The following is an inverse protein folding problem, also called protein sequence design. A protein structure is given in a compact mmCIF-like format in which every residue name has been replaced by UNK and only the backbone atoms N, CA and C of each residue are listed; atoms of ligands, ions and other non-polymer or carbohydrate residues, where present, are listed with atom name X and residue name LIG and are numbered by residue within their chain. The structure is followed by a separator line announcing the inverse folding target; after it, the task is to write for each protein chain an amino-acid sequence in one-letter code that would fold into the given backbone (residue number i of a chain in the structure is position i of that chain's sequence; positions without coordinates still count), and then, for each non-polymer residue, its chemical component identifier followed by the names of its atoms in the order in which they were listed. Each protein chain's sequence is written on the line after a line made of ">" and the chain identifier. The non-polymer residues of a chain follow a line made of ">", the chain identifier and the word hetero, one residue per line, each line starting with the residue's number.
data_IF_794145210211
#
_entry.id   IF_794145210211
#
_cell.length_a   1.000
_cell.length_b   1.000
_cell.length_c   1.000
_cell.angle_alpha   90.00
_cell.angle_beta   90.00
_cell.angle_gamma   90.00
#
_symmetry.space_group_name_H-M   'P 1'
#
loop_
_entity.id
_entity.type
_entity.pdbx_description
1 polymer ?
#
# COMPACT_ATOMS: atom_id res chain seq x y z
N UNK A 1 -9.62 -3.80 14.15
CA UNK A 1 -9.85 -4.07 15.75
C UNK A 1 -7.85 -4.69 15.51
N UNK A 2 -7.97 -4.43 16.98
CA UNK A 2 -6.45 -4.81 17.05
C UNK A 2 -6.19 -5.63 18.44
N UNK A 3 -5.87 -6.81 18.33
CA UNK A 3 -5.37 -8.19 19.44
C UNK A 3 -4.57 -8.26 19.65
N UNK A 4 -4.33 -8.24 20.81
CA UNK A 4 -3.11 -9.25 22.03
C UNK A 4 -3.50 -10.44 22.42
N UNK A 5 -2.41 -10.87 21.66
CA UNK A 5 -2.04 -12.52 21.48
C UNK A 5 -0.96 -13.53 21.97
N UNK A 6 -0.88 -14.26 22.43
CA UNK A 6 0.95 -14.87 22.81
C UNK A 6 1.81 -14.63 21.66
N UNK A 7 0.89 -14.70 20.30
CA UNK A 7 2.30 -14.47 19.28
C UNK A 7 2.13 -13.12 18.71
N UNK A 8 2.15 -12.02 19.68
CA UNK A 8 2.22 -10.50 19.56
C UNK A 8 0.88 -9.95 19.00
N UNK A 9 1.27 -9.23 18.64
CA UNK A 9 -0.45 -7.98 18.27
C UNK A 9 -0.81 -8.31 16.70
N UNK A 10 -1.76 -8.53 16.45
CA UNK A 10 -2.28 -8.89 15.27
C UNK A 10 -3.27 -7.52 15.37
N UNK A 11 -3.65 -7.29 14.03
CA UNK A 11 -4.60 -6.19 13.30
C UNK A 11 -5.81 -7.56 12.43
N UNK A 12 -6.86 -7.18 13.08
CA UNK A 12 -8.32 -8.36 11.92
C UNK A 12 -8.44 -7.04 11.60
N UNK A 13 -9.21 -7.12 10.05
CA UNK A 13 -10.13 -6.18 9.42
C UNK A 13 -10.95 -7.45 8.58
N UNK A 14 -12.18 -6.94 7.79
CA UNK A 14 -12.73 -7.36 6.56
C UNK A 14 -11.99 -7.79 5.45
N UNK A 15 -12.33 -8.59 4.98
CA UNK A 15 -12.16 -8.87 3.56
C UNK A 15 -11.91 -7.82 2.35
N UNK A 16 -11.31 -7.37 1.68
CA UNK A 16 -11.52 -6.43 0.49
C UNK A 16 -10.79 -7.29 -0.74
N UNK A 17 -11.52 -8.23 -1.15
CA UNK A 17 -10.71 -8.37 -2.62
C UNK A 17 -11.50 -10.34 -2.43
N UNK A 18 -11.01 -10.82 -3.38
CA UNK A 18 -10.92 -12.27 -3.42
C UNK A 18 -9.66 -12.93 -2.56
N UNK A 19 -9.95 -14.50 -2.49
CA UNK A 19 -8.96 -15.09 -1.77
C UNK A 19 -7.61 -15.50 -2.24
N UNK A 20 -7.92 -15.87 -3.84
CA UNK A 20 -6.41 -15.85 -5.01
C UNK A 20 -5.54 -14.32 -4.49
N UNK A 21 -6.39 -13.30 -4.56
CA UNK A 21 -5.73 -12.21 -4.23
C UNK A 21 -5.15 -12.05 -2.96
N UNK A 22 -5.69 -12.87 -1.99
CA UNK A 22 -5.11 -12.80 -0.59
C UNK A 22 -3.80 -13.58 -0.14
N UNK A 23 -4.15 -14.88 -1.04
CA UNK A 23 -3.14 -15.80 -1.43
C UNK A 23 -1.75 -14.68 -2.14
N UNK A 24 -2.06 -14.36 -2.76
CA UNK A 24 -0.42 -13.22 -3.55
C UNK A 24 -0.47 -12.35 -3.01
N UNK A 25 -0.62 -11.84 -2.10
CA UNK A 25 -0.32 -10.31 -1.19
C UNK A 25 0.30 -11.21 -0.17
N UNK A 26 -0.29 -12.75 0.85
CA UNK A 26 0.71 -13.47 1.35
C UNK A 26 1.85 -13.97 0.93
N UNK A 27 1.95 -14.07 -0.15
CA UNK A 27 3.36 -14.79 -0.79
C UNK A 27 4.07 -13.61 -1.18
N UNK A 28 4.00 -12.87 -1.60
CA UNK A 28 4.90 -11.23 -2.02
C UNK A 28 5.28 -10.72 -0.53
N UNK A 29 4.06 -10.69 0.61
CA UNK A 29 5.02 -10.32 1.82
C UNK A 29 6.03 -11.05 2.14
N UNK A 30 5.83 -12.51 2.65
CA UNK A 30 6.78 -13.50 3.08
C UNK A 30 8.23 -13.16 2.07
N UNK A 31 8.21 -13.36 1.05
CA UNK A 31 9.05 -13.08 0.51
C UNK A 31 9.72 -12.15 0.49
N UNK A 32 9.30 -10.58 1.03
CA UNK A 32 10.02 -9.61 0.84
C UNK A 32 10.29 -9.62 2.43
N UNK A 33 9.29 -10.23 3.25
CA UNK A 33 10.60 -10.38 4.57
C UNK A 33 11.57 -10.99 4.79
N UNK A 34 11.46 -12.44 4.28
CA UNK A 34 12.57 -12.99 3.59
C UNK A 34 14.22 -11.93 3.71
N UNK A 35 13.40 -11.28 2.48
CA UNK A 35 14.82 -10.71 1.77
C UNK A 35 15.25 -9.53 2.74
N UNK A 36 14.82 -9.36 3.80
CA UNK A 36 15.11 -8.75 5.22
C UNK A 36 14.24 -7.54 5.45
N UNK A 37 13.27 -7.32 4.61
CA UNK A 37 12.29 -6.25 4.94
C UNK A 37 11.14 -6.37 5.90
N UNK A 38 11.70 -6.15 6.77
CA UNK A 38 10.67 -6.34 8.35
C UNK A 38 9.73 -5.79 8.77
N UNK A 39 9.58 -4.84 8.15
CA UNK A 39 8.54 -3.39 8.48
C UNK A 39 7.47 -3.35 7.54
N UNK A 40 6.55 -4.16 7.17
CA UNK A 40 5.44 -5.23 6.77
C UNK A 40 4.61 -6.07 7.33
N UNK A 41 3.37 -5.57 7.34
CA UNK A 41 2.22 -6.52 7.66
C UNK A 41 1.55 -7.85 7.26
N UNK A 42 2.09 -8.38 7.42
CA UNK A 42 2.05 -9.76 6.70
C UNK A 42 0.94 -10.68 7.50
N UNK A 43 0.05 -11.02 6.05
CA UNK A 43 -1.03 -12.08 6.89
C UNK A 43 -0.84 -13.20 7.38
N UNK A 44 -1.39 -13.20 8.44
CA UNK A 44 -1.53 -14.56 9.69
C UNK A 44 -2.79 -15.39 9.54
N UNK A 45 -2.16 -16.92 9.14
CA UNK A 45 -3.43 -17.65 8.85
C UNK A 45 -3.89 -18.48 10.26
N UNK A 46 -4.89 -18.69 10.69
CA UNK A 46 -5.93 -18.88 11.61
C UNK A 46 -5.65 -20.38 12.49
N UNK A 47 -6.01 -21.14 12.91
CA UNK A 47 -5.70 -22.56 13.68
C UNK A 47 -6.23 -23.80 12.59
N UNK A 48 -6.88 -23.74 11.75
CA UNK A 48 -7.19 -24.28 11.05
C UNK A 48 -6.31 -24.40 9.45
N UNK A 49 -5.57 -23.28 9.51
CA UNK A 49 -4.21 -22.97 8.78
C UNK A 49 -5.00 -21.92 7.14
N UNK A 50 -6.22 -21.60 7.53
CA UNK A 50 -6.57 -20.91 6.53
C UNK A 50 -6.67 -19.24 6.64
N UNK A 51 -6.38 -18.43 5.89
CA UNK A 51 -5.94 -17.34 5.18
C UNK A 51 -7.44 -16.41 5.99
N UNK A 52 -8.68 -16.64 5.61
CA UNK A 52 -9.44 -16.01 5.96
C UNK A 52 -10.85 -16.80 6.93
N UNK A 53 -10.81 -16.14 7.60
CA UNK A 53 -11.95 -16.54 8.88
C UNK A 53 -13.41 -15.84 9.07
N UNK A 54 -14.33 -16.54 8.82
CA UNK A 54 -15.64 -16.39 8.84
C UNK A 54 -16.44 -16.10 10.20
N UNK A 55 -16.99 -14.83 10.88
CA UNK A 55 -18.05 -14.89 11.59
C UNK A 55 -18.89 -15.21 11.45
N UNK A 56 -19.96 -15.61 12.59
CA UNK A 56 -21.43 -15.96 12.88
C UNK A 56 -22.65 -15.94 11.96
N UNK A 57 -21.95 -14.69 11.32
CA UNK A 57 -22.87 -14.11 10.18
C UNK A 57 -22.14 -14.56 8.67
N UNK A 58 -21.02 -14.95 8.62
CA UNK A 58 -20.87 -14.95 7.07
C UNK A 58 -19.84 -14.09 6.77
N UNK A 59 -19.44 -13.36 7.78
CA UNK A 59 -18.37 -11.89 7.22
C UNK A 59 -16.94 -12.35 7.14
N UNK A 60 -16.62 -12.03 6.06
CA UNK A 60 -15.19 -12.90 5.77
C UNK A 60 -14.01 -11.65 6.88
N UNK A 61 -12.93 -11.98 7.47
CA UNK A 61 -11.92 -11.24 8.22
C UNK A 61 -10.83 -12.38 7.87
N UNK A 62 -9.63 -11.05 7.82
CA UNK A 62 -8.33 -11.40 7.78
C UNK A 62 -7.72 -11.43 8.92
N UNK A 63 -6.52 -12.00 9.18
CA UNK A 63 -5.64 -11.42 10.73
C UNK A 63 -4.36 -11.21 9.68
N UNK A 64 -3.77 -10.13 10.06
CA UNK A 64 -2.75 -9.57 9.98
C UNK A 64 -1.16 -9.31 11.02
N UNK A 65 -0.45 -9.14 10.90
CA UNK A 65 0.60 -8.80 11.89
C UNK A 65 0.54 -7.04 12.05
N UNK A 66 0.52 -6.88 13.65
CA UNK A 66 0.58 -5.45 13.82
C UNK A 66 1.93 -4.69 14.24
N UNK A 67 2.57 -4.11 14.04
CA UNK A 67 3.69 -3.20 14.22
C UNK A 67 3.13 -2.04 15.22
N UNK A 68 3.45 -1.88 16.57
CA UNK A 68 3.18 -0.31 17.57
C UNK A 68 4.35 0.84 16.75
N UNK A 69 3.63 1.62 16.23
CA UNK A 69 4.39 2.71 15.48
C UNK A 69 3.19 3.77 15.70
N UNK A 70 3.79 5.13 15.23
CA UNK A 70 3.17 6.61 15.44
C UNK A 70 3.31 6.59 13.58
N UNK A 71 2.27 7.27 13.26
CA UNK A 71 2.03 8.04 12.18
C UNK A 71 3.19 9.15 11.96
N UNK A 72 3.88 9.18 10.46
CA UNK A 72 4.68 10.12 9.69
C UNK A 72 4.37 11.13 10.08
N UNK A 73 5.08 12.58 10.78
CA UNK A 73 4.20 13.79 10.58
C UNK A 73 5.52 14.33 9.59
N UNK A 74 4.62 14.91 8.16
CA UNK A 74 4.58 15.42 6.84
C UNK A 74 5.56 16.74 7.39
N UNK A 75 5.50 17.29 8.61
CA UNK A 75 5.74 18.76 8.65
C UNK A 75 7.47 18.24 9.26
N UNK A 76 7.60 16.51 9.71
CA UNK A 76 8.92 16.94 10.14
C UNK A 76 9.96 16.14 9.09
N UNK A 77 11.10 16.66 8.51
CA UNK A 77 12.33 16.39 7.73
C UNK A 77 12.53 14.87 7.94
N UNK A 78 12.64 14.88 8.80
CA UNK A 78 13.76 13.65 10.16
C UNK A 78 12.64 12.59 10.01
N UNK A 79 11.34 12.43 9.73
CA UNK A 79 9.91 11.54 9.46
C UNK A 79 9.86 11.16 7.93
N UNK A 80 10.11 12.04 7.55
CA UNK A 80 9.72 12.09 5.92
C UNK A 80 11.23 11.66 5.89
N UNK A 81 12.23 11.90 6.09
CA UNK A 81 13.54 11.56 5.49
C UNK A 81 13.69 9.61 6.19
N UNK A 82 13.00 9.31 6.79
CA UNK A 82 13.11 7.43 7.66
C UNK A 82 11.51 6.93 6.49
N UNK A 83 10.74 7.67 6.29
CA UNK A 83 9.73 7.04 5.27
C UNK A 83 10.02 6.94 3.54
N UNK A 84 11.41 7.78 3.68
CA UNK A 84 12.17 8.06 2.15
C UNK A 84 12.70 6.48 1.90
N UNK A 85 13.60 6.27 3.31
CA UNK A 85 14.92 5.05 3.71
C UNK A 85 14.01 3.53 3.61
N UNK A 86 12.75 3.94 4.31
CA UNK A 86 11.86 2.44 4.39
C UNK A 86 11.10 2.27 3.18
N UNK A 87 10.48 3.46 2.41
CA UNK A 87 10.26 2.92 0.78
C UNK A 87 11.19 2.54 -0.16
N UNK A 88 12.35 2.86 0.46
CA UNK A 88 13.43 2.46 -0.78
C UNK A 88 13.95 1.28 -0.67
N UNK A 89 14.36 0.66 0.59
CA UNK A 89 14.24 -0.41 1.23
C UNK A 89 13.01 -1.36 0.66
N UNK A 90 11.62 -1.13 0.71
CA UNK A 90 10.95 -1.95 0.02
C UNK A 90 10.79 -2.23 -1.47
N UNK A 91 11.35 -1.41 -1.94
CA UNK A 91 11.13 -1.14 -3.57
C UNK A 91 12.76 -2.13 -4.31
N UNK A 92 13.55 -1.58 -3.08
CA UNK A 92 14.55 -2.75 -3.56
C UNK A 92 14.39 -3.98 -2.85
N UNK A 93 14.31 -4.76 -2.53
CA UNK A 93 13.21 -5.79 -1.80
C UNK A 93 12.63 -6.67 -3.12
N UNK A 94 11.82 -5.47 -3.51
CA UNK A 94 10.33 -6.43 -4.39
C UNK A 94 11.15 -6.28 -5.80
N UNK A 95 11.88 -5.46 -6.02
CA UNK A 95 12.71 -5.42 -7.49
C UNK A 95 14.13 -6.53 -7.39
N UNK A 96 14.35 -7.44 -6.26
CA UNK A 96 15.24 -8.12 -6.04
C UNK A 96 14.05 -9.53 -6.40
N UNK A 97 13.19 -10.16 -5.95
CA UNK A 97 12.28 -10.71 -5.95
C UNK A 97 11.70 -11.03 -7.83
N UNK A 98 11.48 -9.64 -8.45
CA UNK A 98 11.25 -9.36 -9.84
C UNK A 98 11.90 -10.22 -10.66
N UNK A 99 13.33 -9.54 -10.22
CA UNK A 99 14.40 -10.45 -11.03
C UNK A 99 14.80 -11.91 -10.65
N UNK A 100 14.64 -12.36 -9.91
CA UNK A 100 15.11 -13.67 -8.90
C UNK A 100 13.44 -14.29 -9.79
N UNK A 101 12.50 -14.05 -9.77
CA UNK A 101 11.08 -15.22 -10.33
C UNK A 101 10.97 -14.74 -11.75
N UNK A 102 10.96 -13.72 -12.38
CA UNK A 102 10.55 -13.00 -13.79
C UNK A 102 9.14 -13.45 -13.45
N UNK A 103 8.56 -13.08 -12.60
CA UNK A 103 7.18 -13.48 -11.82
C UNK A 103 6.67 -12.02 -11.82
N UNK A 104 5.73 -11.94 -12.94
CA UNK A 104 4.66 -10.47 -12.68
C UNK A 104 3.56 -10.68 -11.79
N UNK A 105 3.84 -10.32 -10.51
CA UNK A 105 3.37 -10.45 -9.21
C UNK A 105 1.76 -9.32 -9.81
N UNK A 106 1.95 -8.20 -10.40
CA UNK A 106 0.96 -7.25 -11.06
C UNK A 106 0.35 -7.88 -12.18
N UNK A 107 -1.00 -8.60 -12.59
CA UNK A 107 -1.27 -8.04 -13.47
C UNK A 107 -1.46 -6.74 -14.10
N UNK A 108 -0.94 -6.50 -15.38
CA UNK A 108 -1.06 -5.02 -15.48
C UNK A 108 -2.20 -4.16 -15.32
N UNK A 109 -2.45 -4.12 -13.98
CA UNK A 109 -3.57 -2.98 -14.02
C UNK A 109 -3.43 -1.55 -14.90
N UNK A 110 -4.07 -1.48 -15.97
CA UNK A 110 -3.97 -0.03 -16.18
C UNK A 110 -4.09 0.98 -15.45
N UNK A 111 -2.82 1.42 -15.28
CA UNK A 111 -2.71 2.27 -14.05
C UNK A 111 -3.48 3.31 -13.55
N UNK A 112 -3.76 2.97 -12.45
CA UNK A 112 -4.41 3.43 -11.48
C UNK A 112 -3.91 4.70 -11.63
N UNK A 113 -2.40 5.19 -11.32
CA UNK A 113 -1.80 6.21 -11.39
C UNK A 113 -2.14 6.57 -12.67
N UNK A 114 -1.79 6.05 -14.08
CA UNK A 114 -1.87 6.44 -15.12
C UNK A 114 -3.37 7.54 -15.67
N UNK A 115 -4.19 6.75 -14.82
CA UNK A 115 -5.70 7.58 -14.62
C UNK A 115 -5.76 8.44 -13.91
N UNK A 116 -5.18 8.10 -12.91
CA UNK A 116 -4.68 9.59 -11.97
C UNK A 116 -3.92 10.54 -12.64
N UNK A 117 -2.93 10.78 -13.49
CA UNK A 117 -2.16 11.78 -14.05
C UNK A 117 -3.35 11.96 -15.10
N UNK A 118 -3.86 11.35 -16.00
CA UNK A 118 -4.63 11.78 -17.25
C UNK A 118 -6.00 12.76 -16.57
N UNK A 119 -6.35 12.61 -15.18
CA UNK A 119 -7.72 13.41 -14.78
C UNK A 119 -6.74 14.54 -14.33
N UNK A 120 -5.60 14.59 -13.73
CA UNK A 120 -5.16 16.36 -13.63
C UNK A 120 -4.51 16.68 -14.33
N UNK A 121 -4.24 15.93 -15.66
CA UNK A 121 -3.46 16.77 -17.02
C UNK A 121 -5.13 17.26 -17.28
N UNK A 122 -6.48 16.68 -17.14
CA UNK A 122 -7.49 17.26 -18.09
C UNK A 122 -7.94 18.66 -17.24
N UNK A 123 -7.69 18.52 -15.53
CA UNK A 123 -7.80 19.73 -14.99
C UNK A 123 -7.15 20.39 -15.42
N UNK A 124 -5.68 20.53 -15.30
CA UNK A 124 -4.94 21.85 -15.77
C UNK A 124 -5.28 22.06 -17.34
N UNK A 125 -5.62 21.40 -17.92
CA UNK A 125 -6.02 21.86 -19.02
C UNK A 125 -7.85 23.04 -19.01
N UNK A 126 -8.06 21.98 -18.04
CA UNK A 126 -10.02 23.08 -18.31
C UNK A 126 -9.46 24.53 -17.27
N UNK A 127 -8.46 24.45 -16.08
CA UNK A 127 -7.98 26.10 -15.97
C UNK A 127 -7.29 26.58 -16.39
N UNK A 128 -6.15 26.24 -17.29
CA UNK A 128 -5.35 26.81 -18.44
C UNK A 128 -6.60 27.75 -19.16
N UNK A 129 -7.70 26.92 -19.89
CA UNK A 129 -8.73 27.97 -20.56
C UNK A 129 -9.27 28.56 -19.80
N UNK A 130 -9.66 28.78 -18.65
CA UNK A 130 -10.31 29.99 -17.78
C UNK A 130 -9.23 31.29 -17.94
N UNK A 131 -10.55 32.45 -17.86
CA UNK A 131 -9.97 33.37 -18.15
C UNK A 131 -9.73 34.51 -16.77
N UNK A 132 -10.57 34.16 -15.74
CA UNK A 132 -10.10 34.34 -14.69
C UNK A 132 -10.15 33.10 -13.35
N UNK A 133 -8.50 33.57 -13.06
CA UNK A 133 -7.91 32.63 -11.93
C UNK A 133 -7.71 32.47 -10.75
N UNK A 134 -7.93 31.45 -9.80
CA UNK A 134 -8.11 31.99 -8.47
C UNK A 134 -5.88 31.83 -8.22
N UNK A 135 -5.77 32.32 -6.82
CA UNK A 135 -4.28 32.17 -6.35
C UNK A 135 -3.97 30.40 -6.63
N UNK A 136 -4.57 29.56 -6.07
CA UNK A 136 -4.76 28.27 -5.95
C UNK A 136 -4.50 27.27 -7.86
N UNK A 137 -5.63 28.30 -8.46
CA UNK A 137 -5.56 27.65 -9.83
C UNK A 137 -4.14 27.90 -10.58
N UNK A 138 -3.79 29.09 -10.02
CA UNK A 138 -2.36 30.11 -10.78
C UNK A 138 -1.55 29.20 -10.25
N UNK A 139 -1.21 28.86 -8.47
CA UNK A 139 -0.05 27.86 -8.55
C UNK A 139 -0.61 26.31 -9.02
N UNK A 140 -1.13 25.74 -8.85
CA UNK A 140 -1.75 24.84 -9.12
C UNK A 140 -1.03 24.52 -10.85
N UNK A 141 -0.89 25.31 -11.53
CA UNK A 141 -0.50 25.52 -13.28
C UNK A 141 0.74 25.81 -13.03
N UNK A 142 1.73 26.46 -12.38
CA UNK A 142 3.10 26.87 -11.98
C UNK A 142 3.86 25.50 -11.69
N UNK A 143 3.01 24.84 -10.70
CA UNK A 143 3.57 23.30 -10.49
C UNK A 143 3.35 22.21 -10.79
N UNK A 144 2.57 22.47 -11.65
CA UNK A 144 2.18 20.85 -12.55
C UNK A 144 2.87 20.84 -13.38
N UNK A 145 4.04 21.43 -14.09
CA UNK A 145 5.16 21.02 -15.19
C UNK A 145 6.48 20.63 -14.59
N UNK A 146 6.29 20.26 -13.15
CA UNK A 146 7.93 20.13 -12.12
C UNK A 146 7.57 18.66 -11.81
#
# INVERSE_FOLDING_TARGET
>A
MILMTDKGVRQVSSLNGTDERLQQEKEFKDKIYEKGFCNIDRVVANREDELVTCDRYGNPFVCREYFQGRECNASSIRDLEKAVINLAWFHRAGRELYMEENTSYTKKTPGNLDRKVNELRRIRNFVSRRTLKNDFEMLYIKTFDY
#
